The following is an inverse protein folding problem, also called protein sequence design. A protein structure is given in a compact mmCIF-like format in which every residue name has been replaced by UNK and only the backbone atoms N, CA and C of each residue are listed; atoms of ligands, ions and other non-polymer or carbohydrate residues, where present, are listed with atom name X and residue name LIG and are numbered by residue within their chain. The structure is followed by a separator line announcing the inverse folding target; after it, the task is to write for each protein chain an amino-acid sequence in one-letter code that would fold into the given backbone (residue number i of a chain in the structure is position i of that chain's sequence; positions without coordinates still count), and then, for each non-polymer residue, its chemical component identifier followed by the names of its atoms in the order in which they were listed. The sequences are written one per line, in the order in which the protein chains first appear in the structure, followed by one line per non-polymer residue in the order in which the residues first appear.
data_IF_137970035522
#
_entry.id   IF_137970035522
#
_cell.length_a   1.000
_cell.length_b   1.000
_cell.length_c   1.000
_cell.angle_alpha   90.00
_cell.angle_beta   90.00
_cell.angle_gamma   90.00
#
_symmetry.space_group_name_H-M   'P 1'
#
loop_
_entity.id
_entity.type
_entity.pdbx_description
1 polymer ?
#
# COMPACT_ATOMS: atom_id res chain seq x y z
N UNK A 1 -15.44 -6.53 23.60
CA UNK A 1 -14.45 -7.51 22.38
C UNK A 1 -14.08 -6.88 21.45
N UNK A 2 -13.24 -6.03 21.21
CA UNK A 2 -12.40 -5.44 19.70
C UNK A 2 -11.28 -5.83 19.26
N UNK A 3 -10.87 -6.66 19.59
CA UNK A 3 -9.48 -7.38 19.07
C UNK A 3 -9.22 -8.08 17.94
N UNK A 4 -10.51 -8.37 17.37
CA UNK A 4 -10.44 -9.10 15.88
C UNK A 4 -9.76 -8.70 14.56
N UNK A 5 -10.33 -6.79 14.94
CA UNK A 5 -9.97 -6.22 13.66
C UNK A 5 -8.21 -6.02 13.48
N UNK A 6 -7.93 -5.66 14.63
CA UNK A 6 -6.50 -5.14 14.51
C UNK A 6 -5.29 -6.50 14.19
N UNK A 7 -5.82 -7.45 14.56
CA UNK A 7 -5.21 -8.69 14.70
C UNK A 7 -5.02 -9.23 13.19
N UNK A 8 -6.08 -9.14 12.60
CA UNK A 8 -6.08 -9.62 11.04
C UNK A 8 -5.17 -8.39 10.27
N UNK A 9 -5.22 -7.66 10.16
CA UNK A 9 -4.62 -6.05 9.86
C UNK A 9 -3.08 -6.62 10.42
N UNK A 10 -2.84 -6.62 11.38
CA UNK A 10 -1.18 -6.72 11.80
C UNK A 10 -0.77 -8.49 10.92
N UNK A 11 -1.20 -9.34 10.91
CA UNK A 11 -1.33 -10.50 10.38
C UNK A 11 -1.08 -9.78 8.83
N UNK A 12 -2.01 -9.79 8.11
CA UNK A 12 -1.77 -9.08 6.73
C UNK A 12 -0.29 -7.78 6.35
N UNK A 13 -0.50 -6.89 7.26
CA UNK A 13 0.78 -6.04 7.84
C UNK A 13 2.12 -6.89 7.70
N UNK A 14 2.11 -7.84 8.58
CA UNK A 14 3.90 -8.78 8.89
C UNK A 14 3.96 -9.53 7.35
N UNK A 15 3.02 -9.55 7.15
CA UNK A 15 2.84 -11.01 6.08
C UNK A 15 3.57 -10.52 4.39
N UNK A 16 2.79 -8.91 3.88
CA UNK A 16 3.03 -8.44 2.99
C UNK A 16 4.19 -7.88 3.43
N UNK A 17 5.40 -7.44 4.53
CA UNK A 17 6.48 -6.45 4.75
C UNK A 17 7.07 -7.71 4.55
N UNK A 18 6.82 -8.52 5.22
CA UNK A 18 8.05 -9.79 4.82
C UNK A 18 8.11 -10.20 3.72
N UNK A 19 7.42 -10.08 2.34
CA UNK A 19 7.36 -10.49 1.73
C UNK A 19 8.57 -9.13 0.69
N UNK A 20 8.25 -7.95 0.92
CA UNK A 20 9.05 -6.98 0.26
C UNK A 20 10.40 -7.27 0.99
N UNK A 21 10.76 -7.69 2.15
CA UNK A 21 11.74 -7.94 2.51
C UNK A 21 12.68 -9.14 2.50
N UNK A 22 12.17 -9.59 1.73
CA UNK A 22 12.30 -11.57 1.23
C UNK A 22 12.79 -11.08 0.06
N UNK A 23 12.23 -9.92 -0.65
CA UNK A 23 12.44 -9.91 -2.31
C UNK A 23 11.71 -10.53 -2.92
N UNK A 24 10.89 -11.09 -2.27
CA UNK A 24 9.37 -11.96 -3.21
C UNK A 24 8.55 -11.19 -4.23
N UNK A 25 8.24 -9.95 -3.64
CA UNK A 25 8.10 -8.33 -4.38
C UNK A 25 9.02 -7.61 -4.71
N UNK A 26 9.28 -7.49 -5.80
CA UNK A 26 10.40 -6.57 -6.27
C UNK A 26 9.56 -5.27 -6.36
N UNK A 27 10.60 -4.25 -6.51
CA UNK A 27 9.92 -2.54 -6.34
C UNK A 27 9.50 -2.38 -8.13
N UNK A 28 8.31 -2.07 -7.79
CA UNK A 28 7.42 -1.86 -8.89
C UNK A 28 6.15 -2.71 -9.50
N UNK A 29 6.70 -4.12 -8.43
CA UNK A 29 5.78 -4.87 -8.57
C UNK A 29 4.06 -4.84 -7.86
N UNK A 30 3.37 -5.27 -8.65
CA UNK A 30 2.22 -4.88 -8.34
C UNK A 30 1.23 -6.49 -7.39
N UNK A 31 1.02 -5.73 -6.41
CA UNK A 31 0.20 -6.79 -5.07
C UNK A 31 -1.32 -6.16 -5.19
N UNK A 32 -2.13 -7.67 -5.77
CA UNK A 32 -3.33 -7.87 -6.33
C UNK A 32 -4.01 -7.62 -5.12
N UNK A 33 -4.90 -7.02 -4.15
CA UNK A 33 -5.78 -7.05 -3.65
C UNK A 33 -6.74 -7.94 -3.09
N UNK A 34 -7.21 -8.43 -4.24
CA UNK A 34 -7.75 -10.11 -4.28
C UNK A 34 -6.65 -11.25 -4.17
N UNK A 35 -5.80 -10.60 -4.64
CA UNK A 35 -4.92 -12.69 -4.48
C UNK A 35 -4.23 -12.21 -2.63
N UNK A 36 -3.98 -11.22 -1.95
CA UNK A 36 -4.20 -11.38 -0.83
C UNK A 36 -5.48 -11.53 0.35
N UNK A 37 -6.23 -11.41 0.06
CA UNK A 37 -7.82 -11.59 0.55
C UNK A 37 -7.73 -13.39 0.03
N UNK A 38 -7.66 -13.60 -0.93
CA UNK A 38 -7.79 -15.58 -1.45
C UNK A 38 -6.45 -15.73 -0.32
N UNK A 39 -5.30 -15.46 -0.64
CA UNK A 39 -3.90 -16.21 0.50
C UNK A 39 -3.85 -15.87 1.34
N UNK A 40 -4.64 -14.56 2.17
CA UNK A 40 -4.49 -14.77 3.46
C UNK A 40 -5.89 -15.19 4.20
N UNK A 41 -6.68 -15.34 3.43
CA UNK A 41 -8.83 -16.07 3.41
C UNK A 41 -8.98 -14.97 4.79
N UNK A 42 -8.44 -13.45 4.28
CA UNK A 42 -9.45 -12.35 5.10
C UNK A 42 -9.88 -11.51 4.04
N UNK A 43 -10.96 -11.03 5.11
CA UNK A 43 -11.73 -9.99 4.53
C UNK A 43 -11.19 -8.93 3.65
N UNK A 44 -11.55 -7.58 2.61
CA UNK A 44 -10.88 -6.71 2.04
C UNK A 44 -10.70 -5.50 2.99
N UNK A 45 -11.50 -5.53 4.06
CA UNK A 45 -11.04 -4.63 4.83
C UNK A 45 -9.69 -4.34 5.43
N UNK A 46 -9.91 -6.00 6.74
CA UNK A 46 -8.32 -5.77 7.29
C UNK A 46 -6.97 -5.46 6.26
N UNK A 47 -6.93 -6.38 5.22
CA UNK A 47 -6.02 -6.05 4.13
C UNK A 47 -6.20 -4.66 3.40
N UNK A 48 -6.86 -3.97 3.42
CA UNK A 48 -7.73 -2.58 2.97
C UNK A 48 -6.41 -1.66 4.12
N UNK A 49 -6.47 -1.95 5.29
CA UNK A 49 -6.01 -1.33 6.38
C UNK A 49 -4.59 -1.37 6.43
N UNK A 50 -4.16 -2.53 6.50
CA UNK A 50 -2.54 -2.88 6.23
C UNK A 50 -1.96 -2.53 4.78
N UNK A 51 -2.67 -2.72 4.07
CA UNK A 51 -2.01 -1.73 2.83
C UNK A 51 -2.02 -0.54 3.02
N UNK A 52 -2.89 0.23 3.25
CA UNK A 52 -3.05 1.32 3.71
C UNK A 52 -1.77 1.90 4.90
N UNK A 53 -1.44 1.38 5.93
CA UNK A 53 -0.72 1.09 6.88
C UNK A 53 1.08 1.49 6.19
N UNK A 54 1.43 -0.35 5.14
CA UNK A 54 2.39 0.10 4.50
C UNK A 54 2.71 0.89 3.42
N UNK A 55 1.61 1.65 3.12
CA UNK A 55 2.11 3.25 2.02
C UNK A 55 1.88 4.16 2.79
N UNK A 56 1.72 4.43 4.22
CA UNK A 56 2.07 5.55 4.77
C UNK A 56 3.63 5.59 5.27
N UNK A 57 4.11 4.05 5.40
CA UNK A 57 5.33 4.28 5.64
C UNK A 57 6.30 3.91 4.54
N UNK A 58 6.11 4.24 3.45
CA UNK A 58 6.46 4.03 2.19
C UNK A 58 6.86 3.09 1.60
N UNK A 59 6.31 1.74 1.67
CA UNK A 59 6.92 0.79 1.34
C UNK A 59 6.07 0.08 -0.08
N UNK A 60 4.84 0.79 0.51
CA UNK A 60 4.08 0.30 -1.13
C UNK A 60 2.76 1.71 -1.35
N UNK A 61 2.51 1.91 -2.56
CA UNK A 61 1.75 2.69 -2.84
C UNK A 61 0.30 1.84 -2.93
N UNK A 62 -0.75 2.57 -2.72
CA UNK A 62 -1.99 1.93 -2.64
C UNK A 62 -2.99 2.17 -4.21
N UNK A 63 -3.62 1.80 -4.85
CA UNK A 63 -4.54 2.44 -5.90
C UNK A 63 -5.83 2.46 -5.39
N UNK A 64 -6.89 3.26 -5.51
CA UNK A 64 -8.06 2.90 -5.16
C UNK A 64 -8.85 2.07 -6.52
N UNK A 65 -9.90 0.91 -5.99
CA UNK A 65 -10.22 -0.53 -6.64
C UNK A 65 -9.27 -1.20 -7.64
N UNK A 66 -7.76 -1.32 -7.74
CA UNK A 66 -6.47 -1.79 -8.50
C UNK A 66 -5.89 -2.45 -7.60
N UNK A 67 -5.27 -2.23 -6.48
CA UNK A 67 -4.78 -2.72 -5.30
C UNK A 67 -3.46 -1.99 -5.18
N UNK A 68 -2.38 -2.30 -5.08
CA UNK A 68 -1.11 -1.94 -4.40
C UNK A 68 0.17 -2.42 -4.96
N UNK A 69 1.02 -1.28 -5.26
CA UNK A 69 2.17 -1.07 -6.03
C UNK A 69 3.28 -1.53 -5.01
N UNK A 70 4.63 -2.21 -5.08
CA UNK A 70 5.73 -1.93 -3.97
C UNK A 70 6.32 -0.88 -4.21
N UNK A 71 6.58 -0.23 -3.65
CA UNK A 71 7.46 1.06 -3.95
C UNK A 71 9.10 0.59 -3.49
N UNK A 72 9.61 1.13 -4.54
CA UNK A 72 11.29 1.14 -4.48
C UNK A 72 11.32 2.10 -2.87
N UNK A 73 11.82 2.55 -1.64
CA UNK A 73 12.23 3.31 -0.92
C UNK A 73 13.05 3.75 -1.32
N UNK A 74 12.62 4.99 -2.11
CA UNK A 74 12.97 6.30 -2.32
C UNK A 74 12.18 7.29 -0.91
N UNK A 75 12.66 7.94 -0.65
CA UNK A 75 12.48 9.41 0.19
C UNK A 75 12.80 10.51 -0.80
N UNK A 76 11.98 10.47 -1.71
CA UNK A 76 11.72 11.61 -2.44
C UNK A 76 10.94 11.89 -1.40
N UNK A 77 11.08 13.12 -0.51
CA UNK A 77 10.95 14.03 -0.48
C UNK A 77 10.17 15.13 -1.32
N UNK A 78 9.52 15.68 -0.27
CA UNK A 78 8.78 17.10 -0.74
C UNK A 78 8.49 17.39 -1.77
N UNK A 79 7.57 17.88 -2.31
CA UNK A 79 7.18 18.63 -2.92
C UNK A 79 5.99 17.85 -3.93
N UNK A 80 5.01 17.92 -3.82
CA UNK A 80 4.01 18.20 -4.99
C UNK A 80 3.38 19.56 -5.13
N UNK A 81 4.16 20.41 -5.23
CA UNK A 81 3.71 21.72 -5.83
C UNK A 81 4.53 21.59 -7.41
N UNK A 82 3.88 21.29 -8.32
CA UNK A 82 4.11 21.50 -9.47
C UNK A 82 2.47 22.12 -10.27
N UNK A 83 2.38 23.43 -10.79
CA UNK A 83 1.50 23.83 -11.71
C UNK A 83 0.10 23.72 -12.11
N UNK A 84 -0.50 24.10 -11.44
CA UNK A 84 -1.49 24.75 -12.50
C UNK A 84 -1.70 26.32 -12.90
N UNK A 85 -0.76 26.54 -13.86
CA UNK A 85 -0.12 27.59 -14.33
C UNK A 85 -0.66 27.52 -15.39
N UNK A 86 -2.19 28.19 -15.72
CA UNK A 86 -2.32 28.34 -17.11
C UNK A 86 -3.29 29.23 -16.77
N UNK A 87 -3.43 30.50 -17.10
CA UNK A 87 -2.55 31.12 -17.78
C UNK A 87 -3.43 32.45 -17.62
N UNK A 88 -2.58 33.70 -18.02
CA UNK A 88 -2.93 35.09 -17.94
C UNK A 88 -3.54 34.85 -19.48
N UNK A 89 -4.35 35.63 -19.55
CA UNK A 89 -4.59 36.00 -20.73
C UNK A 89 -5.87 37.27 -20.89
N UNK A 90 -5.86 38.55 -20.90
CA UNK A 90 -6.12 39.86 -21.11
C UNK A 90 -7.89 40.03 -20.61
#
# INVERSE_FOLDING_TARGET
MENSKTRLEEIAYEHILKYIIDGTYAAGDFVNQRDLTEELNMSRTPIKAALARLSGEGYIRVFPYSGAFVSHYQKDTEESEDKKERGLLH
#
